data_IF_484266535251
#
_entry.id   IF_484266535251
#
_cell.length_a   1.000
_cell.length_b   1.000
_cell.length_c   1.000
_cell.angle_alpha   90.00
_cell.angle_beta   90.00
_cell.angle_gamma   90.00
#
_symmetry.space_group_name_H-M   'P 1'
#
loop_
_entity.id
_entity.type
_entity.pdbx_description
1 polymer ?
#
# COMPACT_ATOMS: atom_id res chain seq x y z
N UNK A 1 63.66 -32.25 10.24
CA UNK A 1 64.06 -32.04 8.68
C UNK A 1 62.61 -32.95 8.19
N UNK A 2 61.67 -32.54 7.84
CA UNK A 2 61.52 -32.02 6.27
C UNK A 2 61.25 -32.67 5.24
N UNK A 3 60.49 -33.01 4.68
CA UNK A 3 58.74 -32.21 4.54
C UNK A 3 57.61 -33.44 3.52
N UNK A 4 56.71 -33.84 3.93
CA UNK A 4 56.03 -34.25 2.77
C UNK A 4 55.33 -33.40 1.77
N UNK A 5 55.87 -33.16 0.65
CA UNK A 5 55.36 -32.32 -0.43
C UNK A 5 55.16 -33.67 -1.50
N UNK A 6 53.92 -32.97 -2.27
CA UNK A 6 54.07 -33.54 -3.62
C UNK A 6 53.09 -34.35 -3.79
N UNK A 7 51.51 -34.02 -3.88
CA UNK A 7 50.47 -34.06 -5.18
C UNK A 7 48.96 -33.57 -4.81
N UNK A 8 49.16 -32.48 -4.37
CA UNK A 8 47.88 -31.65 -4.10
C UNK A 8 47.66 -30.80 -5.02
N UNK A 9 47.95 -30.75 -5.98
CA UNK A 9 47.34 -29.68 -7.22
C UNK A 9 46.55 -30.39 -8.63
N UNK A 10 45.16 -31.04 -8.51
CA UNK A 10 44.93 -31.22 -9.27
C UNK A 10 43.66 -31.59 -9.60
N UNK A 11 42.78 -30.54 -8.58
CA UNK A 11 41.25 -30.93 -8.10
C UNK A 11 40.64 -29.66 -8.27
N UNK A 12 41.04 -28.57 -8.29
CA UNK A 12 40.15 -26.78 -7.60
C UNK A 12 40.34 -26.43 -9.44
N UNK A 13 40.70 -26.45 -10.61
CA UNK A 13 40.34 -25.53 -11.67
C UNK A 13 39.42 -26.28 -12.79
N UNK A 14 38.84 -26.96 -12.50
CA UNK A 14 37.78 -27.63 -13.66
C UNK A 14 36.17 -27.51 -13.32
N UNK A 15 35.82 -26.16 -11.79
CA UNK A 15 34.50 -25.64 -11.79
C UNK A 15 34.39 -24.60 -11.63
N UNK A 16 34.83 -23.85 -12.56
CA UNK A 16 34.57 -22.37 -12.85
C UNK A 16 34.55 -21.94 -14.04
N UNK A 17 33.60 -22.48 -15.01
CA UNK A 17 32.28 -21.88 -16.22
C UNK A 17 31.19 -22.34 -16.46
N UNK A 18 30.14 -20.90 -16.46
CA UNK A 18 28.74 -21.04 -17.50
C UNK A 18 27.49 -21.24 -16.01
N UNK A 19 27.92 -20.39 -14.74
CA UNK A 19 26.73 -19.72 -14.21
C UNK A 19 26.44 -18.60 -15.10
N UNK A 20 26.23 -18.35 -15.88
CA UNK A 20 25.58 -17.36 -16.76
C UNK A 20 24.42 -17.60 -16.86
N UNK A 21 23.86 -16.47 -15.15
CA UNK A 21 22.40 -16.46 -14.99
C UNK A 21 21.58 -15.89 -16.00
N UNK A 22 21.19 -15.82 -17.04
CA UNK A 22 20.01 -16.19 -17.64
C UNK A 22 18.91 -15.19 -16.68
N UNK A 23 18.82 -13.64 -17.12
CA UNK A 23 17.94 -13.32 -16.55
C UNK A 23 16.65 -13.89 -16.36
N UNK A 24 16.04 -14.92 -15.40
CA UNK A 24 14.37 -14.85 -15.92
C UNK A 24 14.27 -14.15 -15.69
N UNK A 25 13.84 -13.19 -16.81
CA UNK A 25 12.54 -12.74 -17.53
C UNK A 25 11.21 -13.48 -17.30
N UNK A 26 11.03 -12.63 -16.17
CA UNK A 26 9.85 -13.29 -15.46
C UNK A 26 8.19 -12.81 -16.61
N UNK A 27 8.04 -14.38 -16.64
CA UNK A 27 7.27 -14.16 -17.64
C UNK A 27 5.95 -13.19 -17.68
N UNK A 28 5.71 -12.30 -18.83
CA UNK A 28 5.03 -10.97 -18.70
C UNK A 28 3.77 -11.43 -18.00
N UNK A 29 3.19 -10.71 -17.07
CA UNK A 29 1.48 -11.01 -17.11
C UNK A 29 0.99 -10.53 -18.32
N UNK A 30 -0.31 -10.90 -18.75
CA UNK A 30 -1.32 -10.59 -19.47
C UNK A 30 -1.21 -8.78 -18.94
N UNK A 31 -0.44 -8.21 -19.86
CA UNK A 31 -0.68 -6.82 -19.23
C UNK A 31 -1.77 -6.22 -20.75
N UNK A 32 -2.91 -5.22 -20.26
CA UNK A 32 -4.12 -5.15 -20.67
C UNK A 32 -3.39 -3.21 -21.17
N UNK A 33 -3.47 -3.00 -22.24
CA UNK A 33 -3.33 -1.48 -22.82
C UNK A 33 -4.32 -0.94 -23.17
N UNK A 34 -5.85 -1.69 -22.75
CA UNK A 34 -7.07 -0.99 -23.58
C UNK A 34 -7.21 0.49 -23.30
N UNK A 35 -6.94 0.76 -22.19
CA UNK A 35 -6.67 2.00 -21.25
C UNK A 35 -5.76 2.60 -20.99
N UNK A 36 -4.37 2.48 -22.06
CA UNK A 36 -3.72 3.06 -21.57
C UNK A 36 -3.28 4.55 -21.99
N UNK A 37 -4.43 5.14 -22.57
CA UNK A 37 -4.00 6.90 -22.30
C UNK A 37 -4.61 7.45 -21.95
N UNK A 38 -5.29 6.40 -20.72
CA UNK A 38 -6.75 7.17 -19.48
C UNK A 38 -5.25 7.27 -18.51
N UNK A 39 -5.63 8.66 -17.66
CA UNK A 39 -4.50 8.85 -16.80
C UNK A 39 -4.76 7.90 -15.46
N UNK A 40 -3.62 7.14 -14.81
CA UNK A 40 -3.29 6.13 -13.87
C UNK A 40 -4.85 6.28 -12.67
N UNK A 41 -4.74 7.61 -12.40
CA UNK A 41 -5.78 7.80 -11.23
C UNK A 41 -7.42 7.82 -11.93
N UNK A 42 -7.44 8.01 -13.10
CA UNK A 42 -9.00 7.87 -13.66
C UNK A 42 -9.13 6.53 -13.54
N UNK A 43 -8.17 5.43 -13.94
CA UNK A 43 -8.40 3.99 -14.31
C UNK A 43 -8.72 3.43 -13.26
N UNK A 44 -7.95 3.97 -11.75
CA UNK A 44 -8.40 3.54 -10.82
C UNK A 44 -10.03 3.58 -9.86
N UNK A 45 -10.10 5.36 -10.18
CA UNK A 45 -11.48 5.62 -9.78
C UNK A 45 -12.35 5.11 -10.52
N UNK A 46 -11.97 5.19 -11.65
CA UNK A 46 -13.28 4.16 -12.44
C UNK A 46 -13.81 2.67 -12.31
N UNK A 47 -12.20 2.04 -11.77
CA UNK A 47 -12.42 0.29 -11.43
C UNK A 47 -12.69 0.76 -9.79
N UNK A 48 -12.74 1.55 -9.24
CA UNK A 48 -13.88 1.81 -7.93
C UNK A 48 -14.98 1.74 -8.45
N UNK A 49 -15.56 2.98 -8.86
CA UNK A 49 -16.85 3.32 -9.33
C UNK A 49 -17.63 1.73 -9.88
N UNK A 50 -16.71 1.38 -10.80
CA UNK A 50 -17.17 0.01 -11.32
C UNK A 50 -17.61 -1.18 -10.04
N UNK A 51 -16.75 -1.81 -9.74
CA UNK A 51 -17.00 -2.39 -8.19
C UNK A 51 -17.85 -1.83 -7.42
N UNK A 52 -18.21 -0.82 -7.18
CA UNK A 52 -19.33 -0.26 -6.23
C UNK A 52 -20.24 -0.30 -6.90
N UNK A 53 -20.33 0.01 -8.11
CA UNK A 53 -22.03 0.75 -8.54
C UNK A 53 -23.02 -0.82 -8.79
N UNK A 54 -22.85 -2.00 -9.00
CA UNK A 54 -23.06 -3.44 -8.93
C UNK A 54 -23.97 -3.46 -7.07
N UNK A 55 -22.98 -3.20 -6.32
CA UNK A 55 -23.31 -3.42 -4.85
C UNK A 55 -24.54 -2.57 -4.17
N UNK A 56 -24.51 -1.55 -4.63
CA UNK A 56 -25.92 -0.43 -4.33
C UNK A 56 -27.16 -0.47 -5.34
N UNK A 57 -26.92 -1.33 -6.09
CA UNK A 57 -28.08 -1.59 -6.64
C UNK A 57 -28.38 -0.40 -7.77
N UNK A 58 -29.59 -0.52 -8.84
CA UNK A 58 -30.38 0.53 -9.66
C UNK A 58 -31.44 1.13 -8.36
N UNK A 59 -31.61 1.03 -7.75
CA UNK A 59 -32.88 1.35 -7.03
C UNK A 59 -32.37 2.19 -5.72
N UNK A 60 -33.46 2.74 -4.89
CA UNK A 60 -33.54 3.85 -4.03
C UNK A 60 -32.45 3.41 -2.46
N UNK A 61 -31.20 3.87 -2.55
CA UNK A 61 -30.74 3.38 -1.50
C UNK A 61 -31.12 3.67 0.12
N UNK A 62 -31.80 2.42 0.67
CA UNK A 62 -32.41 3.11 1.86
C UNK A 62 -31.34 3.29 3.17
N UNK A 63 -30.36 2.87 3.09
CA UNK A 63 -29.02 2.66 3.96
C UNK A 63 -27.80 2.90 3.25
N UNK A 64 -26.97 3.75 4.26
CA UNK A 64 -26.02 4.15 4.31
C UNK A 64 -24.64 2.90 3.87
N UNK A 65 -23.63 2.87 2.79
CA UNK A 65 -23.27 1.91 2.83
C UNK A 65 -21.64 2.51 2.39
N UNK A 66 -20.67 1.16 3.42
CA UNK A 66 -19.36 1.89 3.84
C UNK A 66 -18.14 1.20 3.12
N UNK A 67 -16.94 1.38 2.53
CA UNK A 67 -15.99 0.33 1.90
C UNK A 67 -14.93 1.14 2.36
N UNK A 68 -14.06 0.38 2.23
CA UNK A 68 -12.44 0.13 2.47
C UNK A 68 -11.95 -0.38 1.39
N UNK A 69 -10.43 0.63 0.66
CA UNK A 69 -10.12 -0.10 -0.29
C UNK A 69 -8.66 0.07 0.06
N UNK A 70 -8.16 -0.82 0.28
CA UNK A 70 -6.39 -0.95 0.64
C UNK A 70 -5.80 -0.59 -1.13
N UNK A 71 -4.21 0.40 -0.99
CA UNK A 71 -3.28 0.48 -1.88
C UNK A 71 -1.92 -0.36 -1.36
N UNK A 72 -1.42 0.15 -2.58
CA UNK A 72 0.42 -0.15 -2.39
C UNK A 72 0.42 0.48 -3.63
N UNK A 73 1.78 1.10 -3.43
CA UNK A 73 2.91 1.18 -4.82
C UNK A 73 4.10 0.51 -4.53
N UNK A 74 4.92 0.16 -5.30
CA UNK A 74 5.92 -0.07 -5.43
C UNK A 74 7.14 -0.37 -6.18
N UNK A 75 8.48 -0.44 -6.49
CA UNK A 75 9.18 -0.76 -7.71
C UNK A 75 9.55 -1.92 -6.93
N UNK A 76 10.43 -2.40 -8.20
CA UNK A 76 10.95 -4.10 -8.81
C UNK A 76 11.26 -4.54 -7.37
N UNK A 77 12.41 -3.47 -6.48
CA UNK A 77 13.71 -4.25 -4.99
C UNK A 77 12.64 -3.64 -4.18
N UNK A 78 11.58 -3.36 -4.16
CA UNK A 78 10.90 -2.58 -3.48
C UNK A 78 11.59 -1.54 -2.04
N UNK A 79 12.20 -0.62 -2.72
CA UNK A 79 12.76 0.43 -2.19
C UNK A 79 12.10 1.24 -1.48
N UNK A 80 12.36 1.54 0.29
CA UNK A 80 11.63 2.65 0.80
C UNK A 80 10.83 3.35 0.44
N UNK A 81 11.52 4.44 -0.62
CA UNK A 81 11.24 5.94 -0.91
C UNK A 81 10.55 5.75 -2.11
N UNK A 82 10.45 4.41 -2.92
CA UNK A 82 9.69 4.17 -3.82
C UNK A 82 8.77 3.31 -3.56
N UNK A 83 8.38 3.00 -2.72
CA UNK A 83 7.03 2.16 -1.88
C UNK A 83 5.97 2.51 -0.52
N UNK A 84 4.90 2.44 -1.04
CA UNK A 84 4.03 2.86 0.22
C UNK A 84 2.77 2.28 0.10
N UNK A 85 2.11 2.15 1.53
CA UNK A 85 0.77 1.36 1.67
C UNK A 85 0.31 2.32 2.42
N UNK A 86 -1.32 2.63 1.87
CA UNK A 86 -2.23 3.98 1.87
C UNK A 86 -3.69 3.12 1.94
N UNK A 87 -4.45 3.84 2.71
CA UNK A 87 -6.23 3.26 2.53
C UNK A 87 -7.07 4.42 1.96
N UNK A 88 -8.02 4.17 0.87
CA UNK A 88 -8.91 5.24 0.82
C UNK A 88 -10.52 4.65 1.64
N UNK A 89 -10.97 5.55 2.05
CA UNK A 89 -12.63 5.05 2.97
C UNK A 89 -13.33 5.67 2.44
N UNK A 90 -14.53 5.30 1.92
CA UNK A 90 -15.45 6.06 1.45
C UNK A 90 -16.95 5.25 1.87
N UNK A 91 -17.71 6.40 2.09
CA UNK A 91 -19.56 6.52 2.68
C UNK A 91 -20.10 6.62 1.66
N UNK A 92 -21.07 5.92 0.97
CA UNK A 92 -22.51 6.50 0.37
C UNK A 92 -23.47 6.66 1.11
N UNK A 93 -24.01 7.73 0.73
CA UNK A 93 -25.40 8.16 1.42
C UNK A 93 -26.46 7.37 1.43
N UNK A 94 -27.86 6.96 2.10
CA UNK A 94 -28.78 6.60 1.67
C UNK A 94 -29.35 7.72 1.24
N UNK A 95 -30.32 7.95 0.18
CA UNK A 95 -31.11 8.55 -0.63
C UNK A 95 -32.23 9.28 -0.23
N UNK A 96 -32.80 8.64 0.58
CA UNK A 96 -33.93 9.10 1.44
C UNK A 96 -33.57 9.61 2.70
N UNK A 97 -32.66 10.25 3.35
CA UNK A 97 -32.38 11.09 4.55
C UNK A 97 -31.16 11.81 3.96
N UNK A 98 -31.36 13.55 4.65
CA UNK A 98 -30.79 14.17 4.50
C UNK A 98 -29.05 14.18 5.10
N UNK A 99 -28.13 14.12 3.97
CA UNK A 99 -26.52 14.13 4.63
C UNK A 99 -26.15 14.34 5.60
N UNK A 100 -25.85 13.68 7.03
CA UNK A 100 -25.30 14.07 7.92
C UNK A 100 -23.84 14.25 7.62
N UNK A 101 -23.10 15.24 7.29
CA UNK A 101 -21.63 14.92 6.52
C UNK A 101 -20.78 14.90 7.95
N UNK A 102 -19.66 14.11 7.61
CA UNK A 102 -18.52 13.82 8.49
C UNK A 102 -17.71 15.13 8.64
N UNK A 103 -17.67 15.69 10.12
CA UNK A 103 -17.20 17.53 10.08
C UNK A 103 -15.36 17.51 9.65
N UNK A 104 -15.41 17.86 8.25
CA UNK A 104 -13.40 18.25 7.25
C UNK A 104 -13.74 17.19 6.51
N UNK A 105 -14.61 16.42 6.27
CA UNK A 105 -14.92 15.56 4.56
C UNK A 105 -15.54 16.18 3.49
N UNK A 106 -15.54 16.45 2.42
CA UNK A 106 -16.24 17.08 1.26
C UNK A 106 -17.37 16.00 0.96
N UNK A 107 -18.54 16.69 0.43
CA UNK A 107 -19.46 15.48 0.07
C UNK A 107 -19.58 15.51 -1.39
N UNK A 108 -19.15 14.75 -1.80
CA UNK A 108 -19.46 14.48 -3.42
C UNK A 108 -20.55 13.64 -3.85
N UNK A 109 -20.11 13.66 -5.23
CA UNK A 109 -21.80 13.43 -6.51
C UNK A 109 -21.28 12.36 -7.81
N UNK A 110 -21.75 10.66 -7.67
CA UNK A 110 -21.54 10.48 -8.86
C UNK A 110 -22.67 10.02 -8.80
N UNK A 111 -23.00 10.18 -10.51
CA UNK A 111 -24.81 9.62 -11.10
C UNK A 111 -25.62 10.55 -10.07
N UNK A 112 -27.14 9.68 -9.55
CA UNK A 112 -28.11 9.96 -8.14
C UNK A 112 -27.03 9.47 -7.13
N UNK A 113 -25.83 9.31 -6.74
CA UNK A 113 -25.16 9.10 -5.16
C UNK A 113 -24.24 10.14 -5.20
N UNK A 114 -24.37 10.61 -3.58
CA UNK A 114 -23.99 11.37 -2.61
C UNK A 114 -22.60 10.36 -2.07
N UNK A 115 -21.74 10.64 -1.69
CA UNK A 115 -20.80 10.24 -0.79
C UNK A 115 -19.79 10.62 -0.14
N UNK A 116 -19.11 10.45 0.51
CA UNK A 116 -17.74 11.39 1.17
C UNK A 116 -16.70 10.24 1.15
N UNK A 117 -15.50 10.52 0.95
CA UNK A 117 -14.07 9.78 0.74
C UNK A 117 -13.33 11.00 1.47
N UNK A 118 -12.45 9.84 2.25
CA UNK A 118 -10.92 10.02 2.87
C UNK A 118 -10.02 9.00 2.21
N UNK A 119 -8.92 9.27 2.24
CA UNK A 119 -7.33 8.76 2.57
C UNK A 119 -6.27 8.93 3.55
N UNK A 120 -6.20 7.67 4.20
CA UNK A 120 -4.92 7.44 5.24
C UNK A 120 -4.36 7.19 4.26
N UNK A 121 -3.12 8.12 3.82
CA UNK A 121 -2.27 8.09 3.08
C UNK A 121 -0.69 8.78 4.26
N UNK A 122 0.06 7.75 4.63
CA UNK A 122 0.79 8.75 6.08
C UNK A 122 2.36 8.78 5.61
N UNK A 123 2.79 9.96 5.37
CA UNK A 123 4.03 9.94 4.75
C UNK A 123 4.95 11.46 5.36
N UNK A 124 5.94 11.26 5.21
CA UNK A 124 6.38 13.06 5.81
C UNK A 124 5.81 13.86 4.90
N UNK A 125 5.94 15.58 5.75
CA UNK A 125 5.04 16.41 5.14
C UNK A 125 5.23 16.70 4.06
N UNK A 126 6.80 17.03 3.75
CA UNK A 126 7.72 17.28 2.23
C UNK A 126 7.85 16.07 1.07
N UNK A 127 7.41 15.38 1.48
CA UNK A 127 7.53 13.89 0.92
C UNK A 127 7.55 14.34 -1.09
N UNK A 128 6.15 14.99 -1.51
CA UNK A 128 6.46 15.20 -2.60
C UNK A 128 7.63 16.63 -3.10
N UNK A 129 8.22 16.77 -2.91
CA UNK A 129 9.32 17.60 -2.08
C UNK A 129 10.68 16.86 -2.39
N UNK A 130 10.57 16.52 -1.83
CA UNK A 130 11.52 15.25 -0.92
C UNK A 130 11.56 13.95 -0.86
N UNK A 131 11.65 12.82 -1.75
CA UNK A 131 11.05 11.37 -1.69
C UNK A 131 12.00 10.90 -0.46
N UNK A 132 13.15 11.22 -0.12
CA UNK A 132 14.24 10.37 0.79
C UNK A 132 14.32 10.01 1.73
N UNK A 133 13.54 9.20 1.97
CA UNK A 133 12.84 8.02 3.34
C UNK A 133 13.93 7.67 3.98
N UNK A 134 14.54 8.10 5.00
CA UNK A 134 15.31 7.06 6.29
C UNK A 134 14.54 6.12 6.82
N UNK A 135 14.92 4.74 6.42
CA UNK A 135 14.44 3.96 6.93
C UNK A 135 15.14 3.36 7.94
N UNK A 136 16.64 2.93 7.98
CA UNK A 136 17.77 2.21 8.32
C UNK A 136 18.81 3.14 7.95
N UNK A 137 19.41 4.01 9.40
CA UNK A 137 20.70 5.00 9.36
C UNK A 137 21.90 4.21 10.36
N UNK A 138 22.91 3.56 10.30
CA UNK A 138 23.75 3.30 10.98
C UNK A 138 24.20 1.98 11.25
N UNK A 139 25.36 2.03 11.32
CA UNK A 139 25.89 0.16 12.02
C UNK A 139 25.02 -0.28 12.87
N UNK A 140 24.19 -1.60 11.87
CA UNK A 140 23.48 -2.12 13.21
C UNK A 140 21.96 -1.82 13.32
N UNK A 141 21.76 -0.83 12.71
CA UNK A 141 20.22 -0.06 12.44
C UNK A 141 18.95 -1.37 12.19
N UNK A 142 19.01 -2.30 11.29
CA UNK A 142 18.43 -3.36 10.72
C UNK A 142 17.81 -4.13 12.26
N UNK A 143 18.75 -4.81 12.52
CA UNK A 143 18.45 -5.52 13.69
C UNK A 143 18.49 -4.87 15.31
N UNK A 144 19.12 -3.79 15.45
CA UNK A 144 18.83 -2.75 16.80
C UNK A 144 18.11 -1.87 16.84
N UNK A 145 16.58 -1.49 16.78
CA UNK A 145 16.27 -0.15 16.65
C UNK A 145 16.38 0.96 17.06
N UNK A 146 17.42 0.56 18.50
CA UNK A 146 18.01 1.51 19.01
C UNK A 146 19.36 2.84 18.69
N UNK A 147 19.83 1.76 17.72
CA UNK A 147 20.94 1.54 17.07
C UNK A 147 20.34 3.02 15.85
N UNK A 148 19.38 2.84 15.32
CA UNK A 148 18.83 3.72 14.05
C UNK A 148 18.86 5.10 13.76
N UNK A 149 19.59 6.01 13.57
CA UNK A 149 19.53 6.92 13.54
C UNK A 149 18.78 8.12 12.41
N UNK A 150 17.94 7.37 11.96
CA UNK A 150 16.97 8.13 10.97
C UNK A 150 16.49 9.28 12.02
N UNK A 151 15.54 10.31 11.51
CA UNK A 151 14.75 10.88 12.51
C UNK A 151 13.59 10.95 11.76
N UNK A 152 12.44 11.48 13.44
CA UNK A 152 11.51 11.70 12.76
C UNK A 152 10.93 12.46 12.10
N UNK A 153 10.08 12.74 11.36
CA UNK A 153 9.52 13.78 10.76
C UNK A 153 8.03 14.13 10.37
N UNK A 154 7.90 15.33 11.12
CA UNK A 154 6.37 15.85 10.47
C UNK A 154 5.72 14.91 9.16
N UNK A 155 4.56 14.37 10.27
CA UNK A 155 3.89 13.89 9.12
C UNK A 155 2.88 14.23 8.15
N UNK A 156 1.84 13.76 7.02
CA UNK A 156 0.83 14.08 6.65
C UNK A 156 0.26 12.92 6.09
N UNK A 157 -1.29 13.45 5.75
CA UNK A 157 -1.77 12.94 4.96
C UNK A 157 -2.15 13.14 3.63
N UNK A 158 -2.10 12.47 2.48
CA UNK A 158 -2.03 13.04 1.52
C UNK A 158 -3.16 12.20 0.48
N UNK A 159 -3.59 13.14 0.15
CA UNK A 159 -4.88 12.57 -0.97
C UNK A 159 -4.84 11.46 -2.42
N UNK A 160 -5.96 10.58 -2.19
CA UNK A 160 -5.60 9.62 -3.37
C UNK A 160 -4.75 10.34 -4.48
N UNK A 161 -5.25 11.36 -5.14
CA UNK A 161 -4.74 11.90 -6.39
C UNK A 161 -3.03 12.02 -5.97
N UNK A 162 -2.82 12.95 -4.63
CA UNK A 162 -1.46 12.50 -4.89
C UNK A 162 -0.33 11.47 -4.63
N UNK A 163 -1.09 10.70 -3.53
CA UNK A 163 0.05 9.22 -3.83
C UNK A 163 -0.37 8.51 -4.90
N UNK A 164 -1.08 8.77 -5.40
CA UNK A 164 -1.07 8.18 -7.30
C UNK A 164 -0.12 9.07 -7.74
N UNK A 165 0.31 10.09 -7.73
CA UNK A 165 0.65 10.85 -8.75
C UNK A 165 2.49 10.95 -8.36
N UNK A 166 2.88 10.42 -7.07
CA UNK A 166 4.06 9.53 -6.27
C UNK A 166 4.25 8.53 -7.23
N UNK A 167 3.41 7.75 -7.19
CA UNK A 167 3.78 6.23 -8.11
C UNK A 167 3.90 6.18 -9.61
N UNK A 168 3.16 7.24 -9.73
CA UNK A 168 3.32 7.49 -11.59
C UNK A 168 4.45 8.04 -11.64
N UNK A 169 4.87 9.66 -10.67
CA UNK A 169 6.46 10.02 -11.02
C UNK A 169 7.26 8.86 -11.03
N UNK A 170 7.51 7.96 -9.87
CA UNK A 170 8.48 7.38 -9.95
C UNK A 170 8.04 6.00 -10.46
N UNK A 171 7.41 5.82 -12.19
CA UNK A 171 6.79 4.76 -12.63
C UNK A 171 6.73 3.13 -12.13
N UNK A 172 5.98 3.36 -10.79
CA UNK A 172 5.60 2.13 -9.89
C UNK A 172 5.02 1.44 -10.40
N UNK A 173 4.72 0.48 -10.07
CA UNK A 173 3.72 -0.97 -10.11
C UNK A 173 2.84 -0.21 -9.07
N UNK A 174 1.54 -0.33 -8.91
CA UNK A 174 0.49 0.22 -7.92
C UNK A 174 -0.66 -1.37 -7.90
N UNK A 175 -0.83 -1.17 -6.41
CA UNK A 175 -2.49 -2.14 -6.14
C UNK A 175 -3.09 -1.76 -5.60
N UNK A 176 -4.45 -2.33 -6.14
CA UNK A 176 -5.41 -1.73 -5.26
C UNK A 176 -6.28 -2.79 -4.57
N UNK A 177 -6.82 -3.04 -3.20
CA UNK A 177 -7.53 -4.32 -2.77
C UNK A 177 -9.11 -4.10 -2.71
N UNK A 178 -9.91 -4.88 -3.37
CA UNK A 178 -11.06 -4.38 -3.12
C UNK A 178 -11.90 -3.94 -4.34
N UNK A 179 -12.90 -3.02 -3.82
CA UNK A 179 -13.45 -2.54 -2.68
C UNK A 179 -13.84 -3.39 -1.98
N UNK A 180 -13.88 -3.67 0.10
CA UNK A 180 -14.43 -4.15 0.51
C UNK A 180 -15.89 -3.45 1.64
N UNK A 181 -16.91 -3.81 1.81
CA UNK A 181 -17.78 -3.34 2.66
C UNK A 181 -17.19 -3.47 4.16
N UNK A 182 -17.56 -2.61 5.25
CA UNK A 182 -17.44 -2.22 6.61
C UNK A 182 -18.69 -2.26 7.17
N UNK A 183 -18.48 -2.04 7.92
CA UNK A 183 -19.32 -1.62 8.87
C UNK A 183 -19.69 -0.24 9.02
N UNK A 184 -20.43 0.57 9.87
CA UNK A 184 -20.47 1.81 10.04
C UNK A 184 -19.23 2.41 11.33
N UNK A 185 -20.02 1.19 12.15
CA UNK A 185 -18.16 1.15 13.24
C UNK A 185 -17.09 1.31 12.50
N UNK A 186 -16.46 0.78 11.55
CA UNK A 186 -15.36 0.20 11.02
C UNK A 186 -14.91 1.79 10.32
N UNK A 187 -16.15 2.47 9.39
CA UNK A 187 -15.71 4.27 9.12
C UNK A 187 -15.37 5.01 10.34
N UNK A 188 -16.10 4.60 11.21
CA UNK A 188 -16.17 5.75 11.92
C UNK A 188 -14.78 5.39 12.88
N UNK A 189 -14.23 4.40 13.14
CA UNK A 189 -12.82 4.26 13.43
C UNK A 189 -11.66 4.60 12.53
N UNK A 190 -11.78 5.01 11.25
CA UNK A 190 -10.95 5.41 10.55
C UNK A 190 -11.27 6.34 10.06
N UNK A 191 -12.37 7.62 10.66
CA UNK A 191 -12.33 8.66 10.89
C UNK A 191 -11.63 8.84 12.03
N UNK A 192 -11.51 8.91 13.25
CA UNK A 192 -10.48 8.70 14.16
C UNK A 192 -9.22 8.44 13.93
N UNK A 193 -9.03 7.85 13.24
CA UNK A 193 -7.47 7.13 13.49
C UNK A 193 -6.89 8.62 11.92
N UNK A 194 -7.90 8.94 10.86
CA UNK A 194 -7.44 9.81 10.00
C UNK A 194 -7.10 11.40 11.32
N UNK A 195 -8.09 12.00 12.07
CA UNK A 195 -8.26 13.13 12.72
C UNK A 195 -6.99 13.12 13.97
N UNK A 196 -6.73 11.89 14.73
CA UNK A 196 -5.49 11.46 15.30
C UNK A 196 -3.87 11.61 14.06
N UNK A 197 -3.96 11.44 13.56
CA UNK A 197 -3.10 11.36 12.11
C UNK A 197 -2.89 13.34 12.07
N UNK A 198 -3.95 13.74 12.17
CA UNK A 198 -4.17 15.21 11.13
C UNK A 198 -3.90 16.24 12.57
N UNK A 199 -3.95 16.17 13.70
CA UNK A 199 -3.62 16.83 14.95
C UNK A 199 -2.16 16.91 14.81
N UNK A 200 -1.38 16.06 14.54
CA UNK A 200 0.13 15.99 13.83
C UNK A 200 0.64 15.90 15.47
N UNK A 201 -0.06 15.12 16.69
CA UNK A 201 0.78 14.20 17.79
C UNK A 201 1.19 13.58 17.23
N UNK A 202 1.24 12.52 16.48
CA UNK A 202 1.78 11.13 15.92
C UNK A 202 2.57 11.89 14.85
N UNK A 203 3.67 11.51 14.44
CA UNK A 203 4.98 11.70 13.35
C UNK A 203 4.90 10.67 12.90
N UNK A 204 5.72 10.84 11.48
CA UNK A 204 6.28 9.66 10.88
C UNK A 204 7.31 9.19 11.09
N UNK A 205 7.71 8.07 11.14
CA UNK A 205 8.93 7.10 11.27
C UNK A 205 8.74 5.81 10.18
N UNK A 206 9.45 5.30 9.34
CA UNK A 206 9.91 4.52 8.44
C UNK A 206 9.92 3.15 9.30
N UNK A 207 11.36 3.35 10.20
CA UNK A 207 11.18 2.45 10.95
C UNK A 207 10.67 2.63 12.62
N UNK A 208 9.47 2.14 13.23
CA UNK A 208 8.37 2.46 14.17
C UNK A 208 8.72 2.04 15.19
N UNK A 209 9.33 0.44 15.29
CA UNK A 209 9.47 -0.16 16.21
C UNK A 209 9.70 0.47 17.85
N UNK A 210 10.37 1.37 18.49
CA UNK A 210 9.97 2.09 19.59
C UNK A 210 9.21 3.18 20.01
N UNK A 211 9.26 3.90 19.08
CA UNK A 211 7.78 4.73 19.17
C UNK A 211 6.34 4.77 18.76
N UNK A 212 5.93 3.59 18.51
CA UNK A 212 4.55 2.88 18.51
C UNK A 212 3.65 2.93 19.52
N UNK A 213 4.60 2.50 20.76
CA UNK A 213 3.57 2.55 22.04
C UNK A 213 3.52 3.61 22.44
N UNK A 214 4.37 4.33 22.51
CA UNK A 214 4.56 5.99 23.32
C UNK A 214 3.32 6.98 22.19
N UNK A 215 3.47 6.71 20.86
CA UNK A 215 2.44 7.15 20.08
C UNK A 215 2.68 8.07 19.69
N UNK A 216 4.52 8.12 19.73
CA UNK A 216 5.28 9.12 19.26
C UNK A 216 5.50 9.75 17.45
N UNK A 217 5.63 8.21 17.03
CA UNK A 217 5.68 7.99 15.64
C UNK A 217 5.16 6.55 15.12
N UNK A 218 4.80 6.74 13.84
CA UNK A 218 4.27 5.52 13.29
C UNK A 218 4.53 5.61 11.58
N UNK A 219 4.54 4.48 11.03
CA UNK A 219 5.47 4.14 9.78
C UNK A 219 3.74 4.28 8.97
N UNK A 220 3.95 4.26 7.25
CA UNK A 220 2.21 4.15 6.62
C UNK A 220 2.02 2.91 6.54
N UNK A 221 2.53 2.00 6.83
CA UNK A 221 1.43 0.61 6.77
C UNK A 221 0.68 0.42 8.02
N UNK A 222 1.31 0.63 9.57
CA UNK A 222 0.79 1.01 10.69
C UNK A 222 -0.32 2.03 10.72
N UNK A 223 0.00 3.29 10.03
CA UNK A 223 -1.14 4.22 10.08
C UNK A 223 -2.42 3.89 9.33
N UNK A 224 -2.30 2.70 8.19
CA UNK A 224 -3.33 2.37 7.65
C UNK A 224 -4.27 1.11 8.54
N UNK A 225 -3.26 0.08 9.36
CA UNK A 225 -3.73 -1.01 10.01
C UNK A 225 -4.47 -0.81 11.08
N UNK A 226 -5.50 -1.73 11.52
CA UNK A 226 -6.30 -2.09 12.94
C UNK A 226 -6.84 -1.09 13.03
N UNK A 227 -7.86 -0.74 12.48
CA UNK A 227 -8.73 0.86 12.80
C UNK A 227 -9.44 0.48 14.26
N UNK A 228 -9.43 -0.40 15.18
CA UNK A 228 -9.59 -0.68 16.87
C UNK A 228 -8.18 -0.91 17.71
N UNK A 229 -7.36 -0.82 16.90
CA UNK A 229 -5.72 -1.30 17.26
C UNK A 229 -5.05 -0.93 16.91
N UNK A 230 -4.13 0.10 17.78
CA UNK A 230 -2.77 0.94 16.19
C UNK A 230 -1.86 -0.02 16.34
N UNK A 231 -1.94 -0.90 16.80
CA UNK A 231 -0.65 -1.84 15.97
C UNK A 231 -0.48 -3.35 16.09
N UNK A 232 -0.50 -3.66 15.36
CA UNK A 232 0.28 -5.46 14.74
C UNK A 232 1.53 -5.33 14.96
N UNK A 233 2.18 -5.87 14.88
CA UNK A 233 3.56 -6.50 14.80
C UNK A 233 3.67 -7.17 13.37
N UNK A 234 3.91 -6.85 12.88
CA UNK A 234 4.53 -7.31 11.07
C UNK A 234 5.78 -7.53 10.34
N UNK A 235 6.66 -8.18 9.95
CA UNK A 235 7.40 -8.67 8.86
C UNK A 235 8.37 -9.73 9.88
N UNK A 236 9.63 -10.00 9.66
CA UNK A 236 10.18 -10.96 10.03
C UNK A 236 10.70 -10.93 11.60
N UNK A 237 10.06 -11.40 12.74
CA UNK A 237 10.71 -11.14 13.84
C UNK A 237 9.82 -9.72 14.49
N UNK A 238 8.58 -9.88 13.87
CA UNK A 238 7.94 -8.15 13.88
C UNK A 238 8.93 -7.11 14.38
N UNK A 239 9.98 -7.07 12.88
CA UNK A 239 11.19 -6.15 12.90
C UNK A 239 10.33 -4.92 11.67
N UNK A 240 9.08 -5.25 11.17
CA UNK A 240 8.32 -4.34 9.77
C UNK A 240 9.47 -4.25 8.83
N UNK A 241 10.96 -5.23 8.95
CA UNK A 241 11.73 -4.90 7.73
C UNK A 241 10.63 -5.31 6.46
N UNK A 242 11.07 -4.70 4.88
CA UNK A 242 10.37 -4.79 4.14
C UNK A 242 9.16 -4.51 3.80
N UNK A 243 8.24 -4.57 5.40
CA UNK A 243 6.44 -4.31 5.09
C UNK A 243 5.85 -2.55 4.44
N UNK A 244 6.79 -2.46 3.44
CA UNK A 244 6.00 -1.35 2.77
C UNK A 244 5.85 -1.69 1.63
N UNK A 245 4.74 -1.13 0.58
CA UNK A 245 4.15 -1.26 -0.59
C UNK A 245 3.53 -2.57 -0.38
N UNK A 246 3.76 -3.85 -1.34
CA UNK A 246 2.93 -5.48 -1.87
C UNK A 246 2.85 -5.60 -0.32
N UNK A 247 3.81 -5.70 -0.14
CA UNK A 247 3.93 -6.84 1.30
C UNK A 247 3.49 -6.18 2.43
N UNK A 248 3.98 -4.79 3.15
CA UNK A 248 3.06 -4.03 3.81
C UNK A 248 1.41 -4.04 4.00
N UNK A 249 0.82 -3.79 2.74
CA UNK A 249 -0.66 -3.71 2.34
C UNK A 249 -0.98 -5.43 2.69
N UNK A 250 -0.17 -6.16 1.95
CA UNK A 250 -1.01 -7.87 2.43
C UNK A 250 -0.82 -8.23 3.78
N UNK A 251 -0.34 -7.91 4.82
CA UNK A 251 -0.20 -8.09 5.97
C UNK A 251 -1.09 -7.44 6.55
N UNK A 252 -1.70 -6.10 6.36
CA UNK A 252 -2.45 -5.36 6.69
C UNK A 252 -3.80 -6.02 6.28
N UNK A 253 -4.36 -6.63 5.39
CA UNK A 253 -5.35 -7.35 5.02
C UNK A 253 -5.47 -8.67 5.59
N UNK A 254 -4.34 -9.63 5.84
CA UNK A 254 -4.40 -10.59 6.56
C UNK A 254 -5.35 -10.31 8.23
N UNK A 255 -4.57 -8.88 8.77
CA UNK A 255 -5.30 -8.79 9.63
C UNK A 255 -6.27 -8.22 9.29
N UNK A 256 -7.50 -7.69 8.87
CA UNK A 256 -8.89 -7.40 8.44
C UNK A 256 -9.37 -8.48 8.38
N UNK A 257 -8.66 -9.87 7.83
CA UNK A 257 -9.34 -11.23 7.67
C UNK A 257 -9.31 -11.87 8.86
N UNK A 258 -8.09 -11.90 9.75
CA UNK A 258 -8.53 -12.58 11.64
C UNK A 258 -9.76 -11.53 12.30
N UNK A 259 -8.83 -10.34 12.44
CA UNK A 259 -9.06 -9.36 13.97
C UNK A 259 -10.74 -8.53 13.32
N UNK A 260 -10.61 -8.12 12.34
CA UNK A 260 -11.66 -6.98 11.41
C UNK A 260 -12.71 -8.16 11.14
N UNK A 261 -13.04 -8.76 10.62
CA UNK A 261 -13.64 -9.81 10.22
C UNK A 261 -14.22 -10.61 11.99
N UNK A 262 -13.56 -11.08 12.37
CA UNK A 262 -14.08 -11.39 14.06
C UNK A 262 -14.66 -10.49 14.84
N UNK A 263 -14.23 -9.41 14.71
CA UNK A 263 -15.03 -8.35 15.43
C UNK A 263 -16.36 -8.02 14.41
N UNK A 264 -16.63 -8.28 13.36
CA UNK A 264 -17.78 -8.31 12.01
C UNK A 264 -17.60 -6.69 11.80
N UNK A 265 -16.17 -6.35 11.75
CA UNK A 265 -16.35 -5.04 11.02
C UNK A 265 -16.04 -4.79 9.70
N UNK A 266 -15.82 -6.05 9.27
CA UNK A 266 -15.40 -6.36 7.74
C UNK A 266 -16.68 -7.34 7.33
N UNK A 267 -17.20 -6.46 6.48
CA UNK A 267 -18.49 -7.35 5.84
C UNK A 267 -18.29 -8.44 4.73
N UNK A 268 -17.02 -7.98 3.68
CA UNK A 268 -16.14 -8.84 2.80
C UNK A 268 -15.70 -9.74 2.81
N UNK A 269 -15.78 -10.92 2.68
CA UNK A 269 -14.03 -12.00 2.62
C UNK A 269 -13.11 -11.00 1.88
N UNK A 270 -11.82 -11.31 2.64
CA UNK A 270 -10.79 -10.96 2.10
C UNK A 270 -9.61 -12.56 1.62
N UNK A 271 -9.56 -12.12 0.19
CA UNK A 271 -8.97 -13.12 -0.50
C UNK A 271 -7.63 -11.70 -1.06
N UNK A 272 -6.45 -11.94 -0.31
CA UNK A 272 -4.94 -11.15 -0.82
C UNK A 272 -4.76 -11.14 -2.03
N UNK A 273 -4.54 -12.48 -2.83
CA UNK A 273 -4.33 -12.65 -4.29
C UNK A 273 -4.95 -12.40 -4.94
N UNK A 274 -6.66 -12.69 -5.12
CA UNK A 274 -7.53 -12.71 -6.10
C UNK A 274 -8.11 -11.44 -6.07
N UNK A 275 -8.22 -10.52 -4.88
CA UNK A 275 -9.22 -9.58 -5.07
C UNK A 275 -8.00 -8.40 -5.32
N UNK A 276 -6.71 -8.68 -5.76
CA UNK A 276 -5.54 -7.34 -6.14
C UNK A 276 -5.53 -7.21 -7.93
N UNK A 277 -6.06 -5.82 -8.40
CA UNK A 277 -6.01 -5.32 -9.34
C UNK A 277 -4.62 -4.32 -9.09
N UNK A 278 -3.96 -4.77 -10.44
CA UNK A 278 -2.58 -4.51 -10.48
C UNK A 278 -2.30 -3.26 -11.70
N UNK A 279 -2.16 -2.12 -11.18
CA UNK A 279 -1.31 -0.98 -12.81
C UNK A 279 0.19 -1.11 -13.00
N UNK A 280 0.42 -1.12 -13.99
CA UNK A 280 1.85 -1.26 -14.24
C UNK A 280 2.43 -0.18 -15.00
N UNK A 281 3.24 0.67 -15.17
CA UNK A 281 3.79 1.57 -16.02
C UNK A 281 4.86 0.91 -17.11
N UNK A 282 4.21 1.03 -18.48
CA UNK A 282 4.81 0.79 -20.02
C UNK A 282 5.18 1.93 -20.36
N UNK A 283 6.65 2.51 -21.18
CA UNK A 283 7.09 3.69 -21.87
C UNK A 283 6.29 3.56 -23.25
N UNK A 284 5.66 2.58 -23.59
CA UNK A 284 5.39 2.38 -25.05
C UNK A 284 3.96 1.50 -25.17
N UNK A 285 2.83 1.77 -25.77
CA UNK A 285 1.55 0.90 -26.04
C UNK A 285 1.90 -0.23 -26.43
N UNK A 286 1.85 -1.39 -26.30
CA UNK A 286 1.97 -2.78 -26.21
C UNK A 286 3.95 -3.26 -25.61
N UNK A 287 4.53 -2.26 -25.56
CA UNK A 287 5.79 -2.25 -25.62
C UNK A 287 6.01 -2.97 -24.33
N UNK A 288 7.85 -3.17 -23.85
CA UNK A 288 7.91 -3.76 -22.83
C UNK A 288 7.81 -3.28 -21.57
N UNK A 289 7.30 -4.12 -20.56
CA UNK A 289 6.76 -3.22 -18.99
C UNK A 289 8.20 -3.84 -18.23
N UNK A 290 8.62 -2.64 -17.29
CA UNK A 290 9.94 -3.33 -16.95
C UNK A 290 9.89 -3.72 -15.33
N UNK A 291 8.88 -3.92 -14.98
CA UNK A 291 8.17 -3.94 -13.90
C UNK A 291 7.37 -4.75 -13.54
N UNK A 292 6.54 -6.03 -13.65
CA UNK A 292 5.44 -6.79 -13.59
C UNK A 292 5.14 -7.72 -12.07
N UNK A 293 4.64 -7.08 -11.21
CA UNK A 293 4.46 -8.15 -9.97
C UNK A 293 2.90 -8.80 -10.29
N UNK A 294 2.12 -9.02 -11.10
CA UNK A 294 1.14 -9.70 -11.13
C UNK A 294 0.59 -10.62 -12.44
N UNK A 295 -0.07 -11.27 -12.73
CA UNK A 295 -0.36 -12.33 -13.66
C UNK A 295 -1.49 -12.02 -14.58
N UNK A 296 -1.58 -10.73 -14.09
CA UNK A 296 -2.45 -9.64 -15.14
C UNK A 296 -2.55 -8.05 -14.70
N UNK A 297 -2.03 -7.69 -15.50
CA UNK A 297 -2.06 -5.76 -14.97
C UNK A 297 -2.78 -5.07 -16.25
N UNK A 298 -3.11 -3.88 -15.82
CA UNK A 298 -3.53 -2.48 -16.84
C UNK A 298 -2.49 -2.06 -16.90
N UNK A 299 -1.81 -1.92 -17.78
CA UNK A 299 -1.08 -0.67 -18.26
C UNK A 299 -1.39 1.11 -17.87
N UNK A 300 -0.08 1.88 -17.38
CA UNK A 300 -0.50 2.69 -17.67
C UNK A 300 0.83 3.95 -17.81
N UNK A 301 0.63 4.93 -18.64
CA UNK A 301 1.80 6.18 -18.91
C UNK A 301 2.08 7.17 -18.21
N UNK A 302 2.72 7.86 -18.09
CA UNK A 302 3.06 8.67 -17.62
C UNK A 302 2.93 10.45 -18.14
#
# INVERSE_FOLDING_TARGET
MKAVADNFTNVYFRIFLLLLGFPLVAQAGDVDFSNYDVPLYTQIVDTIKAKIAPRLGEGTLTRERYFIIPFAYQDRENHPEFSHSFITVIRVFADNKQPNLTRGLAMRKYKNREFEAFTISWLPRDFLTNPHLCVFDGPGARLFPKQNKCPISPGRNFTLAETIKLAVDAKNAVAMWGPYEIRKEAFNRAIARKRLLDQGKIKYRADDRLYRQDKVAISCFHAMAGLDELFPNGGLFGTGFMMWGFNGTARVLIEYTEKASNKGLLLDPVDVKKDRSVSVYAPTAGGPVPYDPAKSAAAYHR
#
